data_IF_768297297750
#
_entry.id   IF_768297297750
#
_cell.length_a   1.000
_cell.length_b   1.000
_cell.length_c   1.000
_cell.angle_alpha   90.00
_cell.angle_beta   90.00
_cell.angle_gamma   90.00
#
_symmetry.space_group_name_H-M   'P 1'
#
loop_
_entity.id
_entity.type
_entity.pdbx_description
1 polymer ?
#
# COMPACT_ATOMS: atom_id res chain seq x y z
N UNK A 1 42.12 -20.27 16.71
CA UNK A 1 40.81 -18.98 16.87
C UNK A 1 41.36 -18.60 15.73
N UNK A 2 40.78 -19.10 14.33
CA UNK A 2 41.14 -18.50 12.49
C UNK A 2 40.18 -19.34 11.79
N UNK A 3 38.97 -20.02 12.44
CA UNK A 3 37.68 -20.32 11.91
C UNK A 3 36.63 -19.50 11.75
N UNK A 4 36.41 -18.83 13.00
CA UNK A 4 35.09 -17.94 13.13
C UNK A 4 35.22 -16.86 12.24
N UNK A 5 36.25 -16.27 11.43
CA UNK A 5 35.99 -15.01 10.58
C UNK A 5 35.22 -15.48 9.31
N UNK A 6 35.46 -16.82 8.49
CA UNK A 6 35.00 -16.81 7.21
C UNK A 6 32.88 -17.07 7.56
N UNK A 7 32.99 -17.28 8.74
CA UNK A 7 31.35 -17.92 9.63
C UNK A 7 30.63 -16.09 9.60
N UNK A 8 31.46 -15.70 10.14
CA UNK A 8 30.42 -14.33 10.20
C UNK A 8 30.83 -13.27 8.60
N UNK A 9 31.73 -13.48 8.02
CA UNK A 9 31.69 -12.76 6.44
C UNK A 9 30.16 -13.14 5.79
N UNK A 10 30.00 -14.60 5.68
CA UNK A 10 28.71 -15.41 5.11
C UNK A 10 27.65 -14.85 5.77
N UNK A 11 27.80 -14.63 7.24
CA UNK A 11 26.34 -14.01 8.05
C UNK A 11 26.05 -12.38 7.26
N UNK A 12 27.01 -11.76 7.10
CA UNK A 12 26.91 -10.27 6.38
C UNK A 12 26.68 -10.34 5.13
N UNK A 13 27.07 -11.41 4.14
CA UNK A 13 26.85 -11.59 2.73
C UNK A 13 25.34 -11.97 2.40
N UNK A 14 24.49 -12.68 3.54
CA UNK A 14 23.15 -13.31 3.63
C UNK A 14 22.20 -12.29 4.17
N UNK A 15 22.74 -11.31 4.48
CA UNK A 15 21.67 -9.63 5.05
C UNK A 15 21.75 -8.78 3.56
N UNK A 16 22.33 -8.82 2.49
CA UNK A 16 22.55 -8.18 1.06
C UNK A 16 20.91 -8.39 0.62
N UNK A 17 20.17 -9.50 0.40
CA UNK A 17 19.10 -9.77 0.22
C UNK A 17 17.83 -9.58 0.40
N UNK A 18 17.92 -8.61 1.33
CA UNK A 18 16.19 -8.60 2.20
C UNK A 18 16.02 -7.35 1.22
N UNK A 19 14.97 -7.52 0.69
CA UNK A 19 13.88 -6.69 -0.14
C UNK A 19 13.08 -6.13 0.42
N UNK A 20 12.84 -5.08 1.34
CA UNK A 20 12.10 -4.17 1.77
C UNK A 20 11.22 -4.07 0.97
N UNK A 21 9.59 -4.19 1.38
CA UNK A 21 8.45 -3.57 0.56
C UNK A 21 8.69 -1.90 0.87
N UNK A 22 8.23 -0.86 0.14
CA UNK A 22 8.29 0.54 0.38
C UNK A 22 7.01 1.21 -0.47
N UNK A 23 6.98 2.07 0.20
CA UNK A 23 5.96 2.92 -0.83
C UNK A 23 7.04 3.83 -1.78
N UNK A 24 6.30 3.61 -2.52
CA UNK A 24 6.65 4.28 -3.97
C UNK A 24 5.75 5.53 -4.68
N UNK A 25 6.25 6.55 -5.01
CA UNK A 25 5.39 7.63 -5.68
C UNK A 25 6.08 8.02 -7.29
N UNK A 26 5.18 7.75 -8.26
CA UNK A 26 5.64 8.48 -9.48
C UNK A 26 5.04 9.56 -10.18
N UNK A 27 4.23 10.07 -9.86
CA UNK A 27 3.02 11.44 -9.99
C UNK A 27 4.25 12.52 -9.23
N UNK A 28 4.64 13.41 -9.42
CA UNK A 28 5.09 14.47 -9.09
C UNK A 28 4.44 15.60 -8.29
N UNK A 29 2.73 15.32 -8.43
CA UNK A 29 2.32 16.19 -7.81
C UNK A 29 1.62 15.20 -6.80
N UNK A 30 1.99 14.29 -6.14
CA UNK A 30 1.55 13.46 -5.31
C UNK A 30 2.76 13.61 -4.19
N UNK A 31 1.74 14.07 -2.76
CA UNK A 31 2.81 14.46 -1.56
C UNK A 31 2.05 13.64 -0.17
N UNK A 32 2.64 13.71 0.65
CA UNK A 32 1.86 13.02 1.66
C UNK A 32 1.65 12.03 2.15
N UNK A 33 2.39 10.80 1.32
CA UNK A 33 1.45 9.74 1.27
C UNK A 33 1.95 9.06 2.74
N UNK A 34 0.89 8.52 2.94
CA UNK A 34 1.13 7.71 4.50
C UNK A 34 -0.17 6.59 4.10
N UNK A 35 0.47 5.64 5.30
CA UNK A 35 -0.17 4.09 5.69
C UNK A 35 -0.34 4.18 6.59
N UNK A 36 -1.62 3.89 7.55
CA UNK A 36 -1.73 3.54 8.50
C UNK A 36 -2.59 2.26 9.27
N UNK A 37 -2.12 1.62 9.86
CA UNK A 37 -2.86 0.46 10.18
C UNK A 37 -4.07 0.72 11.39
N UNK A 38 -4.93 0.21 11.87
CA UNK A 38 -5.81 0.21 13.02
C UNK A 38 -5.73 2.20 13.60
N UNK A 39 -5.26 2.97 13.08
CA UNK A 39 -5.46 4.22 13.59
C UNK A 39 -3.90 4.07 14.35
N UNK A 40 -3.22 3.66 14.10
CA UNK A 40 -1.87 3.80 14.85
C UNK A 40 -0.41 4.32 13.73
N UNK A 41 -0.40 4.93 14.08
CA UNK A 41 0.62 5.61 13.09
C UNK A 41 2.33 5.10 13.29
N UNK A 42 2.26 4.26 14.44
CA UNK A 42 3.37 3.74 14.81
C UNK A 42 3.77 2.24 14.40
N UNK A 43 2.38 1.23 14.20
CA UNK A 43 2.11 0.01 13.61
C UNK A 43 2.85 -0.26 12.24
N UNK A 44 3.33 -0.88 11.91
CA UNK A 44 3.43 -1.90 10.24
C UNK A 44 2.01 -2.04 9.88
N UNK A 45 1.88 -1.91 8.48
CA UNK A 45 0.78 -1.73 7.75
C UNK A 45 0.20 -3.61 7.86
N UNK A 46 0.23 -4.05 8.36
CA UNK A 46 -0.17 -5.24 8.89
C UNK A 46 -1.90 -5.56 9.53
N UNK A 47 -2.59 -6.34 9.02
CA UNK A 47 -3.97 -6.68 9.23
C UNK A 47 -4.20 -8.33 9.58
N UNK A 48 -4.80 -7.95 10.29
CA UNK A 48 -5.87 -9.88 10.81
C UNK A 48 -6.82 -10.03 10.21
N UNK A 49 -7.26 -10.67 9.27
CA UNK A 49 -8.28 -11.15 8.23
C UNK A 49 -9.45 -11.74 9.06
N UNK A 50 -10.77 -10.99 8.98
CA UNK A 50 -11.96 -11.27 9.75
C UNK A 50 -11.93 -10.62 11.03
N UNK A 51 -11.11 -9.42 11.47
CA UNK A 51 -11.20 -9.08 12.89
C UNK A 51 -11.95 -7.71 13.16
N UNK A 52 -11.95 -7.24 11.49
CA UNK A 52 -12.57 -5.96 11.38
C UNK A 52 -11.14 -5.01 11.29
N UNK A 53 -9.37 -5.53 11.22
CA UNK A 53 -8.95 -4.44 11.55
C UNK A 53 -8.61 -3.73 9.92
N UNK A 54 -8.10 -2.74 9.77
CA UNK A 54 -8.22 -1.59 8.65
C UNK A 54 -6.85 -0.82 8.45
N UNK A 55 -6.66 -0.92 7.43
CA UNK A 55 -5.56 0.12 6.49
C UNK A 55 -6.26 1.54 5.92
N UNK A 56 -5.81 2.59 6.42
CA UNK A 56 -6.06 3.59 5.51
C UNK A 56 -4.67 4.20 4.87
N UNK A 57 -4.94 4.59 4.04
CA UNK A 57 -4.17 4.87 2.56
C UNK A 57 -4.51 6.56 2.54
N UNK A 58 -3.51 7.59 2.98
CA UNK A 58 -3.92 9.19 2.65
C UNK A 58 -2.75 9.75 1.47
N UNK A 59 -3.34 10.48 0.54
CA UNK A 59 -2.09 11.41 -0.02
C UNK A 59 -2.85 12.57 -0.54
N UNK A 60 -2.15 13.68 -0.77
CA UNK A 60 -2.53 15.22 -1.47
C UNK A 60 -2.03 15.11 -2.96
N UNK A 61 -3.18 15.28 -3.65
CA UNK A 61 -2.25 16.01 -4.74
C UNK A 61 -2.47 17.26 -4.98
N UNK A 62 -1.25 17.97 -5.22
CA UNK A 62 -1.09 19.74 -5.43
C UNK A 62 -1.46 20.07 -6.76
N UNK A 63 -2.96 19.87 -6.61
CA UNK A 63 -3.56 20.91 -7.83
C UNK A 63 -5.27 21.26 -7.51
N UNK A 64 -5.76 22.43 -8.17
CA UNK A 64 -7.03 22.49 -7.98
C UNK A 64 -7.95 21.47 -8.69
N UNK A 65 -7.41 20.82 -9.69
CA UNK A 65 -8.13 19.92 -10.70
C UNK A 65 -8.82 18.61 -9.87
N UNK A 66 -10.08 18.37 -10.05
CA UNK A 66 -10.12 17.34 -9.47
C UNK A 66 -9.84 16.12 -10.32
N UNK A 67 -9.40 14.65 -9.55
CA UNK A 67 -8.39 13.76 -10.52
C UNK A 67 -9.08 12.35 -9.84
N UNK A 68 -9.48 11.55 -11.22
CA UNK A 68 -10.33 10.29 -10.19
C UNK A 68 -8.84 9.13 -10.29
N UNK A 69 -8.73 8.97 -9.23
CA UNK A 69 -7.99 8.00 -8.50
C UNK A 69 -8.63 6.45 -8.46
N UNK A 70 -8.40 5.76 -9.41
CA UNK A 70 -8.87 3.77 -9.04
C UNK A 70 -7.64 3.36 -8.32
N UNK A 71 -7.91 2.15 -7.64
CA UNK A 71 -6.57 1.54 -7.03
C UNK A 71 -7.17 -0.04 -7.04
N UNK A 72 -6.18 -0.48 -7.40
CA UNK A 72 -6.40 -2.08 -7.80
C UNK A 72 -4.88 -2.93 -6.38
N UNK A 73 -6.08 -3.84 -6.47
CA UNK A 73 -4.89 -4.91 -5.45
C UNK A 73 -4.16 -6.45 -6.23
N UNK A 74 -3.08 -6.73 -5.71
CA UNK A 74 -2.20 -7.80 -6.11
C UNK A 74 -1.88 -8.40 -5.24
N UNK A 75 -2.34 -9.93 -5.11
CA UNK A 75 -1.44 -10.56 -4.26
C UNK A 75 -0.25 -10.85 -4.43
N UNK A 76 0.65 -11.29 -3.74
CA UNK A 76 1.99 -11.38 -3.70
C UNK A 76 2.86 -12.84 -2.68
N UNK A 77 3.71 -12.95 -3.55
CA UNK A 77 4.40 -14.27 -2.79
C UNK A 77 5.62 -13.63 -1.11
N UNK A 78 6.21 -14.07 -1.04
CA UNK A 78 6.73 -14.02 0.19
C UNK A 78 8.47 -12.84 -0.36
N UNK A 79 8.50 -12.99 -1.85
CA UNK A 79 9.09 -12.02 -2.44
C UNK A 79 8.65 -10.69 -2.79
N UNK A 80 7.56 -10.63 -2.60
CA UNK A 80 6.52 -9.50 -3.34
C UNK A 80 6.85 -9.97 -4.95
N UNK A 81 6.84 -10.73 -5.86
CA UNK A 81 5.99 -11.35 -6.97
C UNK A 81 5.09 -11.32 -6.53
N UNK A 82 3.79 -11.12 -7.69
CA UNK A 82 2.97 -11.18 -8.12
C UNK A 82 2.68 -12.52 -8.18
N UNK A 83 1.72 -13.25 -7.20
CA UNK A 83 1.34 -14.80 -7.41
C UNK A 83 0.26 -15.05 -8.46
N UNK A 84 0.37 -16.78 -8.76
CA UNK A 84 -0.22 -17.63 -9.79
C UNK A 84 -1.51 -17.37 -9.35
N UNK A 85 -2.37 -16.85 -8.27
CA UNK A 85 -3.51 -16.96 -7.86
C UNK A 85 -4.16 -15.88 -8.52
N UNK A 86 -6.11 -16.13 -9.36
CA UNK A 86 -6.70 -15.15 -10.34
C UNK A 86 -7.14 -14.57 -9.13
N UNK A 87 -7.63 -13.42 -9.30
CA UNK A 87 -8.68 -12.57 -8.44
C UNK A 87 -9.74 -12.99 -7.02
N UNK A 88 -9.98 -13.53 -8.00
CA UNK A 88 -11.33 -14.14 -7.18
C UNK A 88 -10.71 -15.01 -6.46
N UNK A 89 -9.46 -15.45 -6.44
CA UNK A 89 -9.36 -16.60 -4.91
C UNK A 89 -8.49 -16.23 -4.43
N UNK A 90 -7.99 -14.37 -4.27
CA UNK A 90 -7.59 -13.93 -3.16
C UNK A 90 -8.76 -12.83 -2.78
N UNK A 91 -9.79 -12.30 -3.83
CA UNK A 91 -10.56 -11.27 -3.03
C UNK A 91 -11.72 -11.76 -3.47
N UNK A 92 -12.44 -11.02 -2.54
CA UNK A 92 -14.05 -11.10 -2.54
C UNK A 92 -14.28 -9.35 -3.31
N UNK A 93 -15.19 -9.53 -4.18
CA UNK A 93 -15.59 -7.91 -4.62
C UNK A 93 -14.69 -7.64 -6.32
N UNK A 94 -15.11 -6.56 -6.32
CA UNK A 94 -14.15 -6.36 -7.72
C UNK A 94 -12.63 -5.51 -7.41
N UNK A 95 -12.44 -5.45 -8.31
CA UNK A 95 -10.65 -5.43 -8.28
C UNK A 95 -10.27 -3.90 -9.05
N UNK A 96 -11.06 -3.41 -9.38
CA UNK A 96 -10.34 -1.94 -9.47
C UNK A 96 -11.96 -0.74 -9.15
N UNK A 97 -11.25 -0.24 -8.27
CA UNK A 97 -12.65 0.82 -7.60
C UNK A 97 -11.93 2.13 -7.39
N UNK A 98 -13.04 3.24 -7.87
CA UNK A 98 -12.79 4.40 -7.55
C UNK A 98 -12.60 4.76 -6.08
N UNK A 99 -11.61 5.66 -6.11
CA UNK A 99 -11.32 6.52 -4.51
C UNK A 99 -12.38 7.60 -4.47
N UNK A 100 -13.25 7.24 -3.66
CA UNK A 100 -14.11 8.25 -3.76
C UNK A 100 -14.27 9.49 -2.34
N UNK A 101 -13.52 8.80 -1.22
CA UNK A 101 -13.20 10.10 -0.09
C UNK A 101 -12.01 10.31 -0.28
N UNK A 102 -12.47 12.58 -0.88
CA UNK A 102 -11.72 13.17 -1.20
C UNK A 102 -11.93 14.53 -0.51
N UNK A 103 -11.17 15.35 0.15
CA UNK A 103 -10.92 16.83 0.88
C UNK A 103 -10.49 17.40 -0.25
N UNK A 104 -10.97 18.62 -0.90
CA UNK A 104 -10.52 19.79 -1.22
C UNK A 104 -9.85 20.70 -0.23
N UNK A 105 -9.12 20.95 -0.50
CA UNK A 105 -8.34 22.39 0.64
C UNK A 105 -9.51 23.61 -0.01
N UNK A 106 -9.34 24.63 1.29
CA UNK A 106 -10.08 25.77 1.27
C UNK A 106 -9.03 26.82 2.10
N UNK A 107 -9.13 27.74 1.34
CA UNK A 107 -8.05 29.09 1.96
C UNK A 107 -6.72 28.60 2.27
N UNK A 108 -6.01 27.74 1.35
CA UNK A 108 -4.62 27.78 0.93
C UNK A 108 -3.93 28.14 0.80
N UNK A 109 -2.61 28.44 0.80
CA UNK A 109 -1.67 29.18 -0.25
C UNK A 109 -1.57 27.92 -1.61
N UNK A 110 -1.28 26.69 -1.19
CA UNK A 110 -1.21 26.39 -2.22
C UNK A 110 -2.77 25.20 -2.06
N UNK A 111 -3.03 24.90 -3.62
CA UNK A 111 -4.26 24.15 -3.25
C UNK A 111 -4.30 22.77 -3.62
N UNK A 112 -4.62 21.66 -2.86
CA UNK A 112 -4.55 20.61 -3.17
C UNK A 112 -5.86 19.68 -2.72
N UNK A 113 -5.90 18.42 -3.12
CA UNK A 113 -6.91 17.82 -2.72
C UNK A 113 -6.55 16.47 -2.07
N UNK A 114 -7.18 16.35 -0.96
CA UNK A 114 -6.84 15.00 0.08
C UNK A 114 -7.02 14.14 0.13
N UNK A 115 -6.88 12.50 -0.53
CA UNK A 115 -8.00 11.41 -0.94
C UNK A 115 -7.67 10.58 -0.13
N UNK A 116 -8.50 9.49 0.30
CA UNK A 116 -8.37 8.73 1.25
C UNK A 116 -8.84 7.18 1.14
N UNK A 117 -8.46 6.10 1.20
CA UNK A 117 -8.71 4.61 1.01
C UNK A 117 -8.80 4.21 2.61
N UNK A 118 -9.95 3.77 3.05
CA UNK A 118 -9.93 2.53 3.72
C UNK A 118 -10.32 1.19 3.37
N UNK A 119 -9.40 0.07 3.52
CA UNK A 119 -8.87 -0.88 3.38
C UNK A 119 -8.98 -1.97 4.34
N UNK A 120 -9.69 -3.13 4.46
CA UNK A 120 -10.90 -3.73 3.28
C UNK A 120 -12.18 -3.02 3.51
N UNK A 121 -12.92 -3.20 2.19
CA UNK A 121 -13.73 -1.59 2.44
C UNK A 121 -15.26 -2.67 1.84
N UNK A 122 -16.61 -2.39 2.02
CA UNK A 122 -17.66 -2.93 1.26
C UNK A 122 -17.10 -3.48 -0.34
N UNK A 123 -16.45 -2.71 -1.01
CA UNK A 123 -16.22 -3.33 -2.89
C UNK A 123 -15.65 -4.51 -2.80
N UNK A 124 -14.83 -4.20 -1.52
CA UNK A 124 -13.06 -5.23 -1.87
C UNK A 124 -12.64 -5.85 -0.79
N UNK A 125 -12.73 -7.20 -0.22
CA UNK A 125 -12.05 -7.57 0.76
C UNK A 125 -11.12 -8.83 0.49
N UNK A 126 -9.93 -9.17 1.37
CA UNK A 126 -9.00 -9.96 1.00
C UNK A 126 -9.65 -11.35 1.58
N UNK A 127 -9.64 -12.24 0.72
CA UNK A 127 -9.63 -14.08 1.50
C UNK A 127 -8.48 -14.20 1.60
N UNK A 128 -8.12 -14.73 1.08
CA UNK A 128 -6.49 -14.90 1.70
C UNK A 128 -5.44 -13.78 2.55
N UNK A 129 -4.52 -14.82 3.39
CA UNK A 129 -3.44 -13.88 4.19
C UNK A 129 -2.00 -13.69 3.15
N UNK A 130 -1.91 -12.83 3.18
CA UNK A 130 -0.78 -12.83 2.46
C UNK A 130 -0.24 -11.52 2.00
N UNK A 131 0.82 -11.52 0.95
CA UNK A 131 1.29 -9.74 1.05
C UNK A 131 0.56 -9.39 0.12
N UNK A 132 0.15 -8.19 -0.03
CA UNK A 132 -0.94 -7.75 -0.70
C UNK A 132 -0.26 -6.00 -1.44
N UNK A 133 0.01 -6.01 -2.54
CA UNK A 133 0.51 -4.77 -3.66
C UNK A 133 -0.80 -3.62 -3.58
N UNK A 134 -1.31 -2.67 -3.24
CA UNK A 134 -1.81 -1.99 -3.67
C UNK A 134 -1.02 -0.59 -4.94
N UNK A 135 -1.86 -0.85 -5.99
CA UNK A 135 -1.47 0.13 -6.98
C UNK A 135 -2.45 1.15 -6.81
N UNK A 136 -2.09 2.90 -7.00
CA UNK A 136 -3.64 3.62 -7.06
C UNK A 136 -3.28 4.53 -8.65
N UNK A 137 -3.73 4.64 -9.50
CA UNK A 137 -3.51 5.96 -10.63
C UNK A 137 -4.81 5.95 -10.89
N UNK A 138 -4.43 7.25 -11.67
CA UNK A 138 -5.20 8.02 -11.82
C UNK A 138 -5.99 7.89 -13.40
N UNK A 139 -7.15 7.86 -13.30
CA UNK A 139 -8.30 7.18 -14.55
C UNK A 139 -8.51 8.38 -15.75
N UNK A 140 -7.42 9.65 -15.92
CA UNK A 140 -7.68 10.57 -16.51
C UNK A 140 -6.84 10.22 -18.11
#
# INVERSE_FOLDING_TARGET
>A
MKKTLPLFLICILICCGAHAQRTEVYNPHIHTVQVIANNDYMAPAVIRLGEGETVEISFDHLTHDYHRYQYVLTHCNADWTPSDLSETEYLDGFNDNPIEDHDISVNTTLPYTHYRLTFPNDQVRPKLSGNYRLLVYDDA
#
